data_IF_605950199954
#
_entry.id   IF_605950199954
#
_cell.length_a   1.000
_cell.length_b   1.000
_cell.length_c   1.000
_cell.angle_alpha   90.00
_cell.angle_beta   90.00
_cell.angle_gamma   90.00
#
_symmetry.space_group_name_H-M   'P 1'
#
loop_
_entity.id
_entity.type
_entity.pdbx_description
1 polymer ?
#
# COMPACT_ATOMS: atom_id res chain seq x y z
N UNK A 1 20.87 -2.51 -64.04
CA UNK A 1 19.69 -3.53 -63.94
C UNK A 1 19.40 -3.99 -62.18
N UNK A 2 19.22 -3.30 -61.23
CA UNK A 2 19.15 -3.94 -60.22
C UNK A 2 18.21 -3.37 -59.09
N UNK A 3 16.90 -4.66 -59.30
CA UNK A 3 15.73 -4.09 -59.14
C UNK A 3 15.73 -3.70 -57.04
N UNK A 4 14.83 -2.78 -57.16
CA UNK A 4 14.64 -2.55 -55.28
C UNK A 4 13.10 -3.69 -54.89
N UNK A 5 13.68 -3.93 -54.17
CA UNK A 5 12.94 -4.81 -53.49
C UNK A 5 11.52 -4.19 -52.44
N UNK A 6 10.32 -4.01 -52.27
CA UNK A 6 9.80 -3.39 -51.68
C UNK A 6 9.10 -4.94 -50.69
N UNK A 7 9.42 -3.71 -49.49
CA UNK A 7 8.92 -4.81 -48.04
C UNK A 7 7.20 -5.16 -48.32
N UNK A 8 6.92 -5.87 -48.24
CA UNK A 8 5.76 -6.72 -47.84
C UNK A 8 4.81 -6.22 -46.68
N UNK A 9 3.26 -5.63 -46.94
CA UNK A 9 2.79 -5.28 -45.29
C UNK A 9 2.48 -6.70 -43.96
N UNK A 10 3.38 -7.61 -44.31
CA UNK A 10 3.24 -8.51 -43.68
C UNK A 10 4.10 -8.93 -42.48
N UNK A 11 5.22 -8.20 -42.08
CA UNK A 11 6.50 -7.98 -41.23
C UNK A 11 6.25 -7.23 -40.03
N UNK A 12 4.89 -6.30 -40.58
CA UNK A 12 4.39 -5.48 -39.24
C UNK A 12 3.51 -6.10 -38.01
N UNK A 13 2.64 -7.19 -38.37
CA UNK A 13 1.73 -7.39 -37.73
C UNK A 13 2.63 -8.93 -36.97
N UNK A 14 3.69 -9.03 -37.34
CA UNK A 14 4.38 -10.12 -36.30
C UNK A 14 5.32 -9.61 -35.54
N UNK A 15 5.99 -7.93 -35.45
CA UNK A 15 6.42 -6.96 -34.27
C UNK A 15 5.62 -6.74 -33.54
N UNK A 16 4.23 -6.24 -33.66
CA UNK A 16 2.93 -6.23 -32.98
C UNK A 16 2.43 -7.43 -31.79
N UNK A 17 2.33 -8.42 -32.48
CA UNK A 17 2.21 -9.47 -31.43
C UNK A 17 3.15 -9.59 -30.30
N UNK A 18 4.27 -9.99 -31.00
CA UNK A 18 5.49 -10.19 -29.91
C UNK A 18 5.34 -8.88 -28.93
N UNK A 19 5.33 -7.95 -28.89
CA UNK A 19 5.21 -6.90 -27.85
C UNK A 19 4.23 -7.29 -26.95
N UNK A 20 2.99 -7.16 -27.49
CA UNK A 20 1.74 -7.55 -26.77
C UNK A 20 2.11 -9.10 -25.98
N UNK A 21 3.04 -10.05 -26.23
CA UNK A 21 2.99 -10.62 -25.59
C UNK A 21 4.06 -10.84 -24.68
N UNK A 22 5.32 -10.01 -24.95
CA UNK A 22 6.29 -9.65 -24.24
C UNK A 22 5.74 -8.63 -22.96
N UNK A 23 4.70 -7.81 -23.11
CA UNK A 23 3.56 -7.02 -21.95
C UNK A 23 3.24 -8.28 -21.24
N UNK A 24 2.55 -9.29 -21.45
CA UNK A 24 1.53 -10.17 -20.88
C UNK A 24 2.90 -11.43 -20.06
N UNK A 25 3.69 -11.65 -20.85
CA UNK A 25 4.95 -12.43 -20.06
C UNK A 25 5.21 -11.52 -18.63
N UNK A 26 5.63 -10.42 -18.50
CA UNK A 26 6.32 -9.67 -17.54
C UNK A 26 5.46 -9.10 -16.78
N UNK A 27 4.11 -9.02 -16.91
CA UNK A 27 3.52 -9.03 -15.78
C UNK A 27 2.49 -10.44 -15.68
N UNK A 28 3.03 -11.59 -15.77
CA UNK A 28 2.49 -12.86 -15.42
C UNK A 28 4.02 -12.77 -14.12
N UNK A 29 5.42 -12.57 -14.86
CA UNK A 29 6.06 -12.87 -13.76
C UNK A 29 6.44 -11.83 -12.90
N UNK A 30 5.97 -10.28 -13.15
CA UNK A 30 5.68 -9.63 -11.49
C UNK A 30 4.55 -10.50 -10.25
N UNK A 31 3.75 -11.44 -10.65
CA UNK A 31 3.45 -11.80 -9.68
C UNK A 31 3.75 -13.26 -9.64
N UNK A 32 4.39 -13.82 -10.03
CA UNK A 32 4.85 -14.99 -9.96
C UNK A 32 6.24 -14.38 -8.53
N UNK A 33 6.94 -13.44 -8.99
CA UNK A 33 7.86 -12.94 -8.34
C UNK A 33 8.04 -12.73 -6.88
N UNK A 34 7.00 -11.96 -6.28
CA UNK A 34 6.37 -12.20 -4.94
C UNK A 34 6.09 -13.30 -4.57
N UNK A 35 5.44 -14.24 -5.11
CA UNK A 35 4.95 -15.29 -4.43
C UNK A 35 5.70 -16.53 -4.25
N UNK A 36 7.04 -16.19 -5.03
CA UNK A 36 8.32 -17.41 -4.43
C UNK A 36 8.86 -17.28 -3.61
N UNK A 37 8.88 -15.93 -2.85
CA UNK A 37 9.67 -15.11 -2.06
C UNK A 37 8.83 -14.45 -0.81
N UNK A 38 7.50 -14.35 -1.17
CA UNK A 38 6.52 -14.06 0.49
C UNK A 38 6.02 -15.27 0.59
N UNK A 39 5.59 -15.83 2.24
CA UNK A 39 4.78 -16.59 2.63
C UNK A 39 3.11 -16.00 2.19
N UNK A 40 2.31 -17.41 2.18
CA UNK A 40 1.34 -17.26 1.89
C UNK A 40 0.29 -16.69 3.47
N UNK A 41 -0.19 -15.29 3.28
CA UNK A 41 -0.81 -15.17 4.83
C UNK A 41 -1.60 -15.72 5.29
N UNK A 42 -2.56 -16.59 4.48
CA UNK A 42 -3.70 -17.43 4.92
C UNK A 42 -3.76 -18.66 3.89
N UNK A 43 -4.95 -19.68 4.08
CA UNK A 43 -5.52 -20.58 3.47
C UNK A 43 -7.18 -19.75 3.11
N UNK A 44 -7.19 -20.18 1.63
CA UNK A 44 -8.74 -19.80 0.70
C UNK A 44 -9.80 -20.06 1.94
N UNK A 45 -10.49 -19.13 2.24
CA UNK A 45 -11.77 -19.64 3.02
C UNK A 45 -12.84 -21.12 2.55
N UNK A 46 -12.43 -20.55 0.85
CA UNK A 46 -13.78 -21.68 0.50
C UNK A 46 -13.67 -23.36 0.62
N UNK A 47 -12.89 -23.35 1.54
CA UNK A 47 -12.79 -24.92 1.72
C UNK A 47 -11.54 -25.88 0.56
N UNK A 48 -11.00 -25.31 0.00
CA UNK A 48 -9.73 -25.90 -0.85
C UNK A 48 -8.47 -25.59 -0.29
N UNK A 49 -8.30 -25.17 1.27
CA UNK A 49 -7.55 -25.41 1.66
C UNK A 49 -5.81 -25.08 0.80
N UNK A 50 -6.29 -24.35 -0.07
CA UNK A 50 -4.92 -23.43 -1.44
C UNK A 50 -5.01 -22.52 -0.83
N UNK A 51 -3.25 -22.30 -0.71
CA UNK A 51 -2.87 -21.06 -0.21
C UNK A 51 -3.11 -19.79 -1.11
N UNK A 52 -3.52 -18.89 0.14
CA UNK A 52 -4.40 -17.15 -0.23
C UNK A 52 -3.37 -16.03 -0.40
N UNK A 53 -3.18 -15.60 -0.77
CA UNK A 53 -1.88 -14.37 -0.76
C UNK A 53 -2.90 -13.53 -1.15
N UNK A 54 -2.18 -12.07 -0.28
CA UNK A 54 -2.69 -10.75 0.13
C UNK A 54 -2.11 -9.74 0.00
N UNK A 55 -2.70 -8.80 0.16
CA UNK A 55 -1.81 -7.58 -0.04
C UNK A 55 -2.31 -7.11 1.69
N UNK A 56 -1.04 -5.94 2.45
CA UNK A 56 -0.04 -6.01 2.02
C UNK A 56 1.25 -6.38 2.00
N UNK A 57 2.11 -6.04 0.87
CA UNK A 57 3.38 -6.45 0.92
C UNK A 57 4.41 -5.78 0.90
N UNK A 58 5.41 -6.23 1.40
CA UNK A 58 6.82 -5.31 1.74
C UNK A 58 8.20 -5.73 1.15
N UNK A 59 8.62 -5.12 0.72
CA UNK A 59 9.74 -5.88 -0.15
C UNK A 59 11.12 -4.78 0.26
N UNK A 60 11.60 -5.14 1.22
CA UNK A 60 13.03 -4.31 2.16
C UNK A 60 14.73 -4.39 1.02
N UNK A 61 14.65 -3.81 -0.06
CA UNK A 61 16.17 -4.20 -0.57
C UNK A 61 17.40 -3.86 0.05
N UNK A 62 17.37 -3.27 2.08
CA UNK A 62 18.59 -2.86 2.33
C UNK A 62 18.87 -3.62 3.69
N UNK A 63 17.99 -4.58 3.77
CA UNK A 63 18.51 -5.77 4.80
C UNK A 63 18.30 -7.08 3.68
N UNK A 64 19.64 -7.53 3.48
CA UNK A 64 19.33 -8.56 2.62
C UNK A 64 19.73 -9.50 3.65
N UNK A 65 19.19 -10.64 3.41
CA UNK A 65 19.42 -12.19 3.71
C UNK A 65 21.10 -12.08 3.88
N UNK A 66 21.37 -13.32 4.09
CA UNK A 66 22.93 -14.35 4.25
C UNK A 66 22.92 -14.79 2.82
N UNK A 67 22.21 -14.69 1.92
CA UNK A 67 22.13 -15.03 0.06
C UNK A 67 22.03 -14.09 -0.47
N UNK A 68 22.27 -12.64 0.09
CA UNK A 68 22.40 -11.42 -0.39
C UNK A 68 21.09 -10.89 -1.28
N UNK A 69 19.96 -11.71 -0.91
CA UNK A 69 18.93 -11.32 -1.03
C UNK A 69 17.57 -10.58 -0.56
N UNK A 70 16.96 -9.93 -1.01
CA UNK A 70 15.98 -8.88 -0.04
C UNK A 70 14.88 -9.38 0.69
N UNK A 71 14.53 -8.99 1.33
CA UNK A 71 13.95 -9.52 2.75
C UNK A 71 12.19 -9.31 2.10
N UNK A 72 11.61 -10.11 1.71
CA UNK A 72 10.11 -9.84 0.98
C UNK A 72 8.74 -10.48 2.22
N UNK A 73 8.28 -9.84 2.45
CA UNK A 73 7.30 -9.85 3.71
C UNK A 73 5.59 -9.68 3.35
N UNK A 74 4.90 -10.18 3.64
CA UNK A 74 2.97 -10.35 3.39
C UNK A 74 2.62 -10.54 4.86
N UNK A 75 1.53 -9.97 4.82
CA UNK A 75 0.72 -9.83 6.12
C UNK A 75 1.06 -8.44 7.17
N UNK A 76 -0.07 -7.78 7.23
CA UNK A 76 0.20 -6.47 7.68
C UNK A 76 0.86 -6.08 9.27
N UNK A 77 0.58 -7.37 10.20
CA UNK A 77 1.11 -7.39 11.62
C UNK A 77 2.79 -8.10 11.37
N UNK A 78 2.87 -8.92 10.43
CA UNK A 78 4.22 -9.48 10.16
C UNK A 78 5.06 -8.44 9.80
N UNK A 79 4.31 -7.59 9.04
CA UNK A 79 5.14 -6.11 8.20
C UNK A 79 5.42 -5.21 9.23
N UNK A 80 4.36 -4.81 10.51
CA UNK A 80 4.79 -4.32 11.18
C UNK A 80 6.31 -4.50 12.34
N UNK A 81 6.05 -5.58 12.75
CA UNK A 81 7.03 -6.77 13.36
C UNK A 81 8.27 -6.16 12.53
N UNK A 82 8.50 -6.64 11.24
CA UNK A 82 9.31 -6.44 11.11
C UNK A 82 10.14 -5.06 10.85
N UNK A 83 9.21 -4.39 10.47
CA UNK A 83 9.74 -3.06 10.46
C UNK A 83 10.44 -2.13 11.94
N UNK A 84 9.44 -2.24 13.31
CA UNK A 84 9.85 -2.17 14.04
C UNK A 84 11.74 -3.09 14.98
N UNK A 85 11.45 -4.01 14.33
CA UNK A 85 12.63 -4.63 14.93
C UNK A 85 13.91 -3.99 13.96
N UNK A 86 13.92 -3.69 13.02
CA UNK A 86 14.84 -3.10 11.94
C UNK A 86 15.20 -1.61 11.95
N UNK A 87 14.15 -0.99 12.08
CA UNK A 87 14.31 0.44 12.55
C UNK A 87 13.60 1.12 13.80
N UNK A 88 14.37 0.94 14.85
CA UNK A 88 13.37 0.79 16.10
C UNK A 88 13.66 2.30 16.83
N UNK A 89 14.00 3.06 16.21
CA UNK A 89 13.81 4.39 16.67
C UNK A 89 12.32 4.84 15.84
N UNK A 90 11.61 4.00 15.26
CA UNK A 90 10.54 4.47 14.80
C UNK A 90 9.19 3.31 14.93
N UNK A 91 9.70 2.59 16.63
CA UNK A 91 8.78 1.35 16.78
C UNK A 91 7.09 2.30 17.62
N UNK A 92 6.22 1.43 16.79
CA UNK A 92 4.68 1.40 16.82
C UNK A 92 4.29 0.41 17.68
N UNK A 93 4.86 -0.46 17.72
CA UNK A 93 4.30 -1.17 18.83
C UNK A 93 5.15 -1.71 19.74
N UNK A 94 4.47 -1.66 21.36
CA UNK A 94 5.25 -1.60 22.78
C UNK A 94 5.91 -3.10 22.92
N UNK A 95 7.04 -3.36 23.11
CA UNK A 95 7.54 -4.64 23.97
C UNK A 95 6.37 -5.16 24.92
N UNK A 96 5.92 -6.25 24.80
CA UNK A 96 4.87 -6.99 25.83
C UNK A 96 3.75 -6.33 25.73
N UNK A 97 3.24 -5.48 24.87
CA UNK A 97 2.04 -5.69 24.85
C UNK A 97 1.21 -6.47 22.84
N UNK A 98 1.45 -7.07 22.57
CA UNK A 98 1.48 -8.13 21.36
C UNK A 98 -0.38 -8.60 21.51
N UNK A 99 -0.09 -8.93 22.72
CA UNK A 99 -1.56 -9.59 23.20
C UNK A 99 -2.80 -8.81 23.18
N UNK A 100 -2.69 -7.55 23.91
CA UNK A 100 -3.22 -6.40 23.43
C UNK A 100 -3.75 -5.94 22.30
N UNK A 101 -2.92 -5.71 21.00
CA UNK A 101 -2.82 -4.91 19.76
C UNK A 101 -3.35 -6.07 19.29
N UNK A 102 -3.25 -7.69 19.45
CA UNK A 102 -4.40 -8.43 18.80
C UNK A 102 -5.79 -8.34 18.92
N UNK A 103 -6.00 -8.44 21.03
CA UNK A 103 -7.51 -8.18 21.10
C UNK A 103 -8.09 -6.60 20.24
N UNK A 104 -7.34 -5.95 20.28
CA UNK A 104 -7.58 -4.64 19.61
C UNK A 104 -7.85 -4.49 18.61
N UNK A 105 -7.13 -5.11 17.29
CA UNK A 105 -7.42 -5.21 16.30
C UNK A 105 -8.69 -6.15 15.78
N UNK A 106 -8.78 -7.17 16.42
CA UNK A 106 -9.82 -8.05 16.75
C UNK A 106 -11.59 -7.46 16.82
N UNK A 107 -11.02 -6.07 18.31
CA UNK A 107 -12.35 -5.54 18.69
C UNK A 107 -12.66 -4.62 17.36
N UNK A 108 -11.96 -3.72 16.55
CA UNK A 108 -11.96 -2.91 15.53
C UNK A 108 -13.00 -3.54 14.32
N UNK A 109 -12.17 -4.72 14.40
CA UNK A 109 -12.48 -5.97 13.23
C UNK A 109 -14.45 -6.29 13.43
N UNK A 110 -14.76 -6.33 14.10
CA UNK A 110 -15.92 -6.66 15.09
C UNK A 110 -16.77 -5.73 14.97
N UNK A 111 -16.46 -4.55 15.77
CA UNK A 111 -17.23 -3.54 15.49
C UNK A 111 -17.28 -1.74 14.45
N UNK A 112 -16.36 -2.19 13.40
CA UNK A 112 -15.97 -1.75 12.67
C UNK A 112 -16.09 -2.16 11.38
N UNK A 113 -14.55 -2.88 11.14
CA UNK A 113 -14.26 -3.43 9.69
C UNK A 113 -15.21 -4.08 9.65
N UNK A 114 -15.60 -5.16 9.94
CA UNK A 114 -16.74 -6.21 9.92
C UNK A 114 -18.02 -5.68 9.38
N UNK A 115 -18.49 -4.51 9.52
CA UNK A 115 -19.99 -3.91 9.82
C UNK A 115 -19.74 -2.93 8.33
N UNK A 116 -18.46 -2.07 8.04
CA UNK A 116 -18.54 -1.36 6.47
C UNK A 116 -18.41 -2.55 5.43
N UNK A 117 -18.55 -4.27 5.85
CA UNK A 117 -18.24 -4.75 4.79
C UNK A 117 -19.31 -5.23 4.19
N UNK A 118 -20.42 -4.94 4.22
CA UNK A 118 -21.57 -5.01 3.76
C UNK A 118 -22.05 -3.60 2.87
N UNK A 119 -21.42 -2.42 3.36
CA UNK A 119 -21.79 -1.21 2.57
C UNK A 119 -20.44 -0.67 1.66
N UNK A 120 -19.38 -1.32 1.82
CA UNK A 120 -18.22 -1.12 1.19
C UNK A 120 -18.00 -1.79 0.05
N UNK A 121 -18.24 -2.60 0.35
CA UNK A 121 -17.53 -3.89 -0.52
C UNK A 121 -18.18 -3.90 -1.92
N UNK A 122 -19.26 -3.58 -1.93
CA UNK A 122 -20.52 -3.61 -3.65
C UNK A 122 -20.03 -2.61 -3.90
N UNK A 123 -19.46 -1.23 -3.38
CA UNK A 123 -18.99 -0.28 -4.31
C UNK A 123 -17.71 -0.48 -5.07
N UNK A 124 -16.66 -1.48 -4.38
CA UNK A 124 -15.16 -1.24 -4.53
C UNK A 124 -15.13 -1.75 -6.20
N UNK A 125 -16.34 -2.51 -6.90
CA UNK A 125 -16.16 -2.60 -8.33
C UNK A 125 -15.85 -1.24 -8.94
N UNK A 126 -16.43 0.02 -8.40
CA UNK A 126 -16.49 0.83 -9.30
C UNK A 126 -15.23 2.05 -8.98
N UNK A 127 -14.27 1.72 -8.51
CA UNK A 127 -13.03 2.26 -8.55
C UNK A 127 -11.95 1.59 -8.72
N UNK A 128 -12.29 0.29 -9.65
CA UNK A 128 -11.39 -0.68 -10.02
C UNK A 128 -11.16 -0.18 -11.47
N UNK A 129 -9.31 -0.86 -11.55
CA UNK A 129 -9.19 -0.68 -13.23
C UNK A 129 -10.21 -2.28 -13.49
N UNK A 130 -10.60 -2.47 -14.95
CA UNK A 130 -11.26 -3.34 -15.72
C UNK A 130 -10.68 -4.67 -15.14
N UNK A 131 -9.29 -5.53 -15.04
CA UNK A 131 -8.93 -6.24 -14.74
C UNK A 131 -9.14 -7.01 -13.53
N UNK A 132 -9.33 -6.31 -12.63
CA UNK A 132 -9.39 -6.05 -10.97
C UNK A 132 -10.70 -6.24 -10.69
N UNK A 133 -11.77 -5.21 -11.05
CA UNK A 133 -13.02 -5.31 -11.27
C UNK A 133 -13.55 -6.74 -11.53
N UNK A 134 -13.35 -7.32 -12.70
CA UNK A 134 -13.78 -8.51 -13.18
C UNK A 134 -13.20 -9.70 -11.73
N UNK A 135 -11.66 -9.74 -11.61
CA UNK A 135 -11.12 -10.65 -10.35
C UNK A 135 -11.95 -10.54 -8.98
N UNK A 136 -12.14 -9.09 -8.70
CA UNK A 136 -12.87 -8.74 -7.25
C UNK A 136 -14.16 -9.31 -7.33
N UNK A 137 -14.77 -8.99 -8.12
CA UNK A 137 -16.57 -9.19 -8.15
C UNK A 137 -16.61 -11.13 -8.23
N UNK A 138 -16.01 -11.71 -9.08
CA UNK A 138 -15.99 -13.58 -9.26
C UNK A 138 -15.49 -13.80 -7.91
N UNK A 139 -14.28 -12.86 -7.62
CA UNK A 139 -14.10 -13.96 -6.50
C UNK A 139 -14.83 -13.51 -4.56
N UNK A 140 -15.53 -12.28 -4.81
CA UNK A 140 -16.20 -11.81 -3.68
C UNK A 140 -17.60 -12.56 -3.92
N UNK A 141 -18.14 -12.54 -5.30
CA UNK A 141 -19.71 -13.14 -5.16
C UNK A 141 -19.37 -15.19 -4.83
N UNK A 142 -18.79 -15.18 -4.77
CA UNK A 142 -17.93 -17.08 -4.93
C UNK A 142 -18.04 -16.68 -3.27
N UNK A 143 -17.33 -15.57 -2.46
CA UNK A 143 -17.37 -16.02 -1.11
C UNK A 143 -18.19 -15.07 -0.35
N UNK A 144 -19.06 -14.41 -1.06
CA UNK A 144 -20.11 -13.38 -0.26
C UNK A 144 -21.88 -13.86 -0.80
N UNK A 145 -21.53 -14.24 -2.15
CA UNK A 145 -23.04 -13.84 -2.57
C UNK A 145 -23.00 -12.79 -3.32
N UNK A 146 -24.24 -12.41 -4.19
CA UNK A 146 -24.33 -11.53 -5.09
C UNK A 146 -24.03 -10.06 -4.28
N UNK A 147 -23.25 -9.22 -5.15
CA UNK A 147 -22.71 -7.84 -4.85
C UNK A 147 -23.98 -7.21 -4.21
N UNK A 148 -24.72 -7.18 -5.40
CA UNK A 148 -25.89 -6.23 -5.66
C UNK A 148 -27.09 -6.92 -4.41
N UNK A 149 -26.66 -7.62 -3.93
CA UNK A 149 -27.91 -8.42 -2.47
C UNK A 149 -27.31 -7.85 -1.07
N UNK A 150 -26.11 -7.67 -1.11
CA UNK A 150 -25.40 -7.68 0.13
C UNK A 150 -25.92 -6.31 1.20
N UNK A 151 -26.10 -5.19 0.55
CA UNK A 151 -26.79 -4.34 1.36
C UNK A 151 -27.95 -4.07 0.95
N UNK A 152 -29.15 -5.06 1.49
CA UNK A 152 -30.59 -4.64 1.16
C UNK A 152 -31.15 -3.53 2.13
N UNK A 153 -30.34 -3.44 3.01
CA UNK A 153 -30.83 -2.85 4.36
C UNK A 153 -30.07 -1.40 4.83
N UNK A 154 -29.45 -0.14 3.57
CA UNK A 154 -28.64 0.43 3.57
C UNK A 154 -28.57 1.33 4.85
N UNK A 155 -30.10 1.87 5.44
CA UNK A 155 -30.02 2.51 7.09
C UNK A 155 -30.01 1.75 8.08
N UNK A 156 -29.97 0.54 7.94
CA UNK A 156 -29.52 -0.64 9.35
C UNK A 156 -27.77 -0.70 9.01
N UNK A 157 -27.45 -0.90 7.88
CA UNK A 157 -26.12 -1.44 8.17
C UNK A 157 -25.24 0.08 8.69
N UNK A 158 -25.58 1.11 8.44
CA UNK A 158 -25.11 2.22 9.11
C UNK A 158 -25.64 2.72 10.56
N UNK A 159 -26.69 2.28 10.93
CA UNK A 159 -27.06 2.04 12.23
C UNK A 159 -26.46 1.41 13.52
N UNK A 160 -25.94 -0.02 12.28
CA UNK A 160 -24.69 -0.67 13.25
C UNK A 160 -23.28 -0.36 12.84
N UNK A 161 -22.91 -0.03 12.15
CA UNK A 161 -21.71 0.72 11.90
C UNK A 161 -21.46 2.11 12.88
N UNK A 162 -22.80 3.20 13.21
CA UNK A 162 -22.71 4.15 14.24
C UNK A 162 -22.90 3.55 15.60
N UNK A 163 -23.33 2.33 15.92
CA UNK A 163 -23.28 1.36 17.05
C UNK A 163 -22.22 0.90 17.73
N UNK A 164 -20.92 0.57 16.61
CA UNK A 164 -19.78 0.26 16.42
C UNK A 164 -18.86 1.08 16.94
N UNK A 165 -19.49 2.38 16.65
CA UNK A 165 -18.52 3.70 16.61
C UNK A 165 -18.24 4.06 17.70
N UNK A 166 -19.82 3.81 18.89
CA UNK A 166 -20.42 4.56 20.06
C UNK A 166 -19.27 3.39 20.96
N UNK A 167 -19.49 1.86 20.48
CA UNK A 167 -18.54 1.27 21.27
C UNK A 167 -16.93 1.89 21.42
N UNK A 168 -16.16 1.92 20.32
CA UNK A 168 -15.09 1.90 20.11
C UNK A 168 -14.89 3.48 21.12
N UNK A 169 -15.51 4.19 20.70
CA UNK A 169 -15.53 5.91 21.64
C UNK A 169 -15.53 5.61 22.89
N UNK A 170 -16.04 4.63 23.39
CA UNK A 170 -16.55 4.44 24.71
C UNK A 170 -14.75 3.63 25.25
N UNK A 171 -14.58 2.97 24.48
CA UNK A 171 -13.43 2.34 24.90
C UNK A 171 -12.19 3.02 24.50
N UNK A 172 -12.17 4.37 23.89
CA UNK A 172 -11.27 4.89 23.94
C UNK A 172 -11.39 6.44 25.22
N UNK A 173 -12.75 6.45 25.60
CA UNK A 173 -12.79 7.36 26.96
C UNK A 173 -12.20 6.78 28.14
N UNK A 174 -11.71 5.37 28.32
CA UNK A 174 -10.92 5.17 29.05
C UNK A 174 -10.14 5.51 29.53
N UNK A 175 -9.53 6.14 28.46
CA UNK A 175 -8.43 6.96 28.50
C UNK A 175 -8.32 8.57 29.61
N UNK A 176 -9.68 8.32 29.78
CA UNK A 176 -9.74 9.92 30.62
C UNK A 176 -10.63 11.22 29.43
N UNK A 177 -11.08 11.92 30.05
CA UNK A 177 -11.10 13.39 29.46
C UNK A 177 -10.30 13.69 28.67
N UNK A 178 -10.80 15.10 27.26
CA UNK A 178 -9.72 15.67 26.65
C UNK A 178 -9.57 14.96 25.45
N UNK A 179 -9.63 15.81 24.29
CA UNK A 179 -9.14 15.32 22.90
C UNK A 179 -7.45 14.74 23.01
N UNK A 180 -6.82 15.58 23.90
CA UNK A 180 -5.02 14.77 24.07
C UNK A 180 -5.17 13.79 24.30
N UNK A 181 -6.30 12.76 25.30
CA UNK A 181 -6.27 11.23 25.57
C UNK A 181 -7.47 10.42 24.88
N UNK A 182 -8.02 10.98 23.73
CA UNK A 182 -9.01 9.60 22.80
C UNK A 182 -9.27 10.43 21.85
N UNK A 183 -8.14 10.89 20.99
CA UNK A 183 -7.87 11.09 19.92
C UNK A 183 -6.67 10.13 18.86
N UNK A 184 -6.26 9.16 20.57
CA UNK A 184 -5.59 8.27 20.55
C UNK A 184 -5.90 7.18 20.78
N UNK A 185 -5.17 5.85 20.74
CA UNK A 185 -5.52 4.89 21.28
C UNK A 185 -4.39 4.31 22.12
N UNK A 186 -3.52 5.43 22.29
CA UNK A 186 -2.24 5.40 23.69
C UNK A 186 -1.85 6.73 23.49
N UNK A 187 -2.46 7.49 24.22
CA UNK A 187 -2.42 8.71 24.65
C UNK A 187 -0.60 9.49 24.55
N UNK A 188 -0.43 10.80 23.88
CA UNK A 188 1.12 10.56 23.64
C UNK A 188 1.88 10.33 22.90
N UNK A 189 1.45 9.21 21.90
CA UNK A 189 2.51 8.86 20.79
C UNK A 189 1.39 7.95 19.74
N UNK A 190 1.74 7.39 18.72
CA UNK A 190 1.45 6.94 17.97
C UNK A 190 1.76 5.33 18.11
N UNK A 191 0.76 4.50 17.42
CA UNK A 191 0.48 3.26 17.51
C UNK A 191 -0.05 2.19 16.87
N UNK A 192 0.58 1.23 16.94
CA UNK A 192 -0.10 0.43 15.81
C UNK A 192 -1.50 0.13 15.83
N UNK A 193 -2.04 0.23 17.08
CA UNK A 193 -3.44 0.00 17.73
C UNK A 193 -4.42 1.62 16.70
N UNK A 194 -4.12 2.73 16.36
CA UNK A 194 -4.28 4.16 15.83
C UNK A 194 -4.52 3.50 14.21
N UNK A 195 -3.63 2.66 13.90
CA UNK A 195 -3.36 2.35 12.38
C UNK A 195 -4.56 1.31 12.58
N UNK A 196 -4.85 0.24 13.35
CA UNK A 196 -5.92 -0.42 13.01
C UNK A 196 -7.55 0.04 13.06
N UNK A 197 -7.26 1.04 13.93
CA UNK A 197 -8.85 2.10 14.17
C UNK A 197 -8.91 2.64 13.03
N UNK A 198 -7.79 3.46 11.97
CA UNK A 198 -8.27 4.46 11.11
C UNK A 198 -8.60 3.72 9.82
N UNK A 199 -7.43 2.84 9.83
CA UNK A 199 -7.29 1.88 8.52
C UNK A 199 -8.94 1.40 7.88
N UNK A 200 -9.88 1.00 8.61
CA UNK A 200 -11.15 0.96 8.11
C UNK A 200 -12.00 2.62 7.75
N UNK A 201 -11.70 3.34 8.43
CA UNK A 201 -12.37 4.55 8.00
C UNK A 201 -11.96 5.39 6.84
N UNK A 202 -10.69 5.28 6.71
CA UNK A 202 -9.95 5.26 5.67
C UNK A 202 -10.55 4.65 4.06
N UNK A 203 -10.96 3.23 4.57
CA UNK A 203 -11.09 2.40 3.53
C UNK A 203 -12.42 2.99 3.00
N UNK A 204 -13.70 3.36 4.24
CA UNK A 204 -14.69 4.23 3.88
C UNK A 204 -15.10 5.27 2.91
N UNK A 205 -13.86 6.29 3.57
CA UNK A 205 -13.53 7.29 2.75
C UNK A 205 -12.84 7.40 1.37
N UNK A 206 -12.54 6.27 1.19
CA UNK A 206 -11.76 5.99 -0.41
C UNK A 206 -13.18 5.81 -1.37
N UNK A 207 -14.68 5.01 -0.82
CA UNK A 207 -15.06 4.62 -1.53
C UNK A 207 -16.82 5.19 -1.65
N UNK A 208 -17.24 5.45 -0.05
CA UNK A 208 -18.25 5.41 0.16
C UNK A 208 -19.13 7.18 -0.66
N UNK A 209 -20.07 7.85 -0.75
CA UNK A 209 -20.36 9.06 -1.21
C UNK A 209 -20.26 9.76 -0.28
N UNK A 210 -19.47 11.26 -0.29
CA UNK A 210 -19.30 11.89 0.22
C UNK A 210 -20.55 12.71 1.58
N UNK A 211 -22.12 12.64 1.07
CA UNK A 211 -22.73 12.76 2.24
C UNK A 211 -22.95 11.71 3.23
N UNK A 212 -22.42 10.53 2.42
CA UNK A 212 -22.39 9.72 4.15
C UNK A 212 -21.13 10.07 4.81
N UNK A 213 -20.06 10.50 4.34
CA UNK A 213 -18.84 10.37 5.24
C UNK A 213 -18.61 11.39 5.73
N UNK A 214 -19.41 12.71 5.39
CA UNK A 214 -19.26 13.73 6.25
C UNK A 214 -20.80 13.19 7.50
N UNK A 215 -21.73 12.45 7.15
CA UNK A 215 -22.61 11.52 8.42
C UNK A 215 -21.37 10.89 9.51
N UNK A 216 -21.03 10.03 9.06
CA UNK A 216 -20.27 9.64 9.74
C UNK A 216 -18.84 10.29 10.44
N UNK A 217 -18.71 11.48 10.00
CA UNK A 217 -17.78 12.15 10.39
C UNK A 217 -18.01 13.00 12.18
N UNK A 218 -20.07 13.26 11.81
CA UNK A 218 -20.27 13.99 12.74
C UNK A 218 -20.34 13.20 14.05
N UNK A 219 -20.76 11.90 13.94
CA UNK A 219 -20.55 10.98 14.49
C UNK A 219 -19.91 11.21 16.00
N UNK A 220 -20.36 10.87 17.55
CA UNK A 220 -19.73 11.36 19.05
C UNK A 220 -19.32 12.73 19.04
N UNK A 221 -19.60 13.83 18.54
CA UNK A 221 -19.19 15.22 18.75
C UNK A 221 -18.04 15.35 17.39
N UNK A 222 -18.02 15.00 16.19
CA UNK A 222 -16.99 15.00 15.14
C UNK A 222 -15.60 13.70 15.80
N UNK A 223 -15.70 13.30 16.77
CA UNK A 223 -14.56 12.08 16.85
C UNK A 223 -13.54 11.69 15.34
N UNK A 224 -14.77 10.97 14.76
CA UNK A 224 -14.11 10.50 13.49
C UNK A 224 -13.38 11.31 12.79
N UNK A 225 -14.06 12.31 12.63
CA UNK A 225 -13.21 13.30 11.35
C UNK A 225 -11.82 13.86 12.08
N UNK A 226 -11.87 14.22 13.37
CA UNK A 226 -10.77 14.54 14.13
C UNK A 226 -9.22 14.08 15.00
N UNK A 227 -9.96 12.34 14.68
CA UNK A 227 -8.75 11.33 14.31
C UNK A 227 -8.31 11.19 13.19
N UNK A 228 -9.23 11.50 12.01
CA UNK A 228 -8.76 11.30 10.44
C UNK A 228 -7.68 12.29 10.68
N UNK A 229 -8.16 13.41 10.42
CA UNK A 229 -7.22 14.56 10.48
C UNK A 229 -5.76 14.89 11.33
N UNK A 230 -6.10 14.21 12.40
CA UNK A 230 -4.81 14.07 13.06
C UNK A 230 -3.95 13.07 12.85
N UNK A 231 -4.09 12.42 12.02
CA UNK A 231 -2.86 10.87 11.81
C UNK A 231 -2.80 11.82 10.04
N UNK A 232 -3.86 12.68 9.21
CA UNK A 232 -3.45 13.27 8.18
C UNK A 232 -2.29 14.35 8.02
N UNK A 233 -2.25 15.08 9.13
CA UNK A 233 -1.51 15.94 9.72
C UNK A 233 0.20 15.73 10.16
N UNK A 234 -0.02 14.47 11.00
CA UNK A 234 0.75 13.99 11.60
C UNK A 234 2.17 13.30 10.39
N UNK A 235 1.75 13.05 9.05
CA UNK A 235 2.05 12.77 7.97
C UNK A 235 1.97 10.85 7.80
N UNK A 236 1.54 10.52 9.03
CA UNK A 236 0.93 9.18 9.18
C UNK A 236 0.28 8.54 7.68
N UNK A 237 -0.90 9.31 7.54
CA UNK A 237 -1.62 9.38 6.36
C UNK A 237 -1.52 10.59 5.49
N UNK A 238 0.03 10.58 5.09
CA UNK A 238 0.14 11.08 3.77
C UNK A 238 -0.21 10.47 2.32
N UNK A 239 -1.06 9.66 2.18
CA UNK A 239 -1.42 8.99 1.08
C UNK A 239 -1.42 9.51 -0.67
N UNK A 240 -0.02 9.75 -0.90
CA UNK A 240 0.04 10.42 -1.88
C UNK A 240 -1.67 9.36 -2.97
N UNK A 241 -2.30 9.79 -2.89
CA UNK A 241 -3.02 9.20 -3.72
C UNK A 241 -2.25 10.23 -5.34
N UNK A 242 -1.73 9.08 -5.56
CA UNK A 242 -1.37 8.84 -7.18
C UNK A 242 -2.87 9.55 -7.98
N UNK A 243 -2.55 10.99 -8.46
CA UNK A 243 -3.48 11.67 -9.06
C UNK A 243 -3.61 10.69 -10.13
N UNK A 244 -4.97 10.60 -10.48
CA UNK A 244 -5.89 9.76 -11.37
C UNK A 244 -4.92 10.40 -12.76
N UNK A 245 -4.31 10.08 -13.71
CA UNK A 245 -4.54 10.83 -14.95
C UNK A 245 -3.19 10.78 -15.71
N UNK A 246 -2.05 10.88 -14.77
CA UNK A 246 -0.35 11.03 -15.03
C UNK A 246 0.39 9.47 -15.90
N UNK A 247 0.81 9.14 -17.09
CA UNK A 247 1.76 8.21 -16.74
C UNK A 247 2.89 8.19 -15.92
N UNK A 248 3.31 7.03 -15.24
CA UNK A 248 4.43 6.83 -14.58
C UNK A 248 5.63 7.16 -15.25
N UNK A 249 6.11 8.34 -15.36
CA UNK A 249 7.21 9.24 -15.94
C UNK A 249 8.07 9.34 -14.88
N UNK A 250 9.30 8.55 -15.01
CA UNK A 250 10.54 8.88 -13.76
C UNK A 250 11.26 9.93 -14.37
N UNK A 251 11.26 10.76 -13.78
CA UNK A 251 11.86 12.23 -14.16
C UNK A 251 12.40 12.49 -13.18
N UNK A 252 13.78 12.13 -13.38
CA UNK A 252 14.78 13.07 -13.00
C UNK A 252 14.42 14.28 -12.85
N UNK A 253 14.31 15.22 -11.76
CA UNK A 253 14.33 16.26 -11.65
C UNK A 253 16.29 17.06 -10.63
N UNK A 254 16.55 17.64 -11.73
CA UNK A 254 18.06 18.69 -11.23
C UNK A 254 17.07 19.46 -10.95
N UNK A 255 17.14 19.69 -9.56
CA UNK A 255 17.23 21.36 -9.28
C UNK A 255 17.48 21.48 -8.09
N UNK A 256 18.40 22.93 -7.87
CA UNK A 256 19.45 23.07 -7.34
C UNK A 256 19.30 23.92 -5.73
N UNK A 257 20.09 23.33 -4.34
CA UNK A 257 20.54 24.18 -3.35
C UNK A 257 19.30 24.40 -2.42
N UNK A 258 19.69 24.00 -1.18
CA UNK A 258 18.18 23.41 0.20
C UNK A 258 18.61 24.46 1.39
N UNK A 259 17.50 25.11 1.94
CA UNK A 259 17.33 25.71 3.57
C UNK A 259 16.76 25.10 4.62
N UNK A 260 16.76 23.56 4.70
CA UNK A 260 16.62 22.90 6.39
C UNK A 260 16.85 21.39 6.22
N UNK A 261 17.40 21.45 7.84
CA UNK A 261 17.73 20.03 7.92
C UNK A 261 16.95 18.73 7.69
N UNK A 262 16.04 18.69 6.96
CA UNK A 262 15.30 17.00 6.87
C UNK A 262 15.87 16.75 5.23
N UNK A 263 16.54 17.20 4.79
CA UNK A 263 16.75 16.78 3.56
C UNK A 263 18.30 16.09 3.81
N UNK A 264 19.08 15.58 4.80
CA UNK A 264 19.87 15.02 5.09
C UNK A 264 19.72 13.37 5.03
N UNK A 265 18.56 12.67 5.13
CA UNK A 265 18.38 11.68 5.21
C UNK A 265 18.46 10.50 3.47
N UNK A 266 18.27 11.59 2.78
CA UNK A 266 18.57 10.96 1.03
C UNK A 266 19.55 10.63 0.43
N UNK A 267 20.87 11.31 0.85
CA UNK A 267 22.48 11.28 0.58
C UNK A 267 22.67 10.59 0.63
N UNK A 268 22.53 9.40 1.12
CA UNK A 268 23.01 7.93 1.07
C UNK A 268 23.21 6.70 1.05
N UNK A 269 22.13 6.65 -0.19
CA UNK A 269 21.32 5.87 -0.94
C UNK A 269 21.90 5.44 -2.34
N UNK A 270 22.71 6.30 -2.65
CA UNK A 270 23.42 6.34 -3.77
C UNK A 270 25.01 5.72 -4.40
N UNK A 271 25.69 4.52 -4.13
CA UNK A 271 26.03 3.93 -4.61
C UNK A 271 26.66 2.79 -4.60
N UNK A 272 26.35 2.19 -5.89
CA UNK A 272 27.36 1.29 -6.57
C UNK A 272 26.84 1.23 -8.23
N UNK A 273 28.08 0.83 -9.04
CA UNK A 273 27.35 1.06 -10.73
C UNK A 273 27.06 -0.55 -10.98
N UNK A 274 26.18 -0.16 -12.52
CA UNK A 274 26.14 -1.02 -13.74
C UNK A 274 27.60 -1.91 -14.18
N UNK A 275 26.59 -3.40 -14.51
CA UNK A 275 26.99 -3.53 -15.48
C UNK A 275 26.35 -3.77 -16.95
N UNK A 276 26.89 -3.59 -17.93
CA UNK A 276 26.75 -3.58 -19.20
C UNK A 276 27.86 -4.59 -19.97
N UNK A 277 27.07 -5.71 -20.38
CA UNK A 277 27.61 -6.19 -21.72
C UNK A 277 27.07 -5.73 -23.35
N UNK A 278 27.80 -4.78 -23.80
CA UNK A 278 28.27 -5.02 -25.13
C UNK A 278 29.64 -4.23 -25.49
N UNK A 279 30.63 -5.38 -26.10
CA UNK A 279 32.12 -4.41 -26.96
C UNK A 279 31.57 -3.83 -27.84
N UNK A 280 32.92 -3.58 -28.41
CA UNK A 280 33.46 -2.77 -29.89
C UNK A 280 33.47 -1.41 -30.11
N UNK A 281 34.43 -1.21 -30.30
CA UNK A 281 34.98 0.11 -31.31
C UNK A 281 34.50 1.57 -30.53
N UNK A 282 35.87 2.80 -30.30
CA UNK A 282 36.09 3.31 -30.95
C UNK A 282 37.91 3.42 -30.33
N UNK A 283 39.04 3.62 -31.01
CA UNK A 283 40.00 4.09 -31.13
C UNK A 283 40.85 5.33 -30.50
N UNK A 284 42.10 5.50 -30.20
CA UNK A 284 42.56 6.57 -29.68
C UNK A 284 42.20 8.05 -29.08
N UNK A 285 43.17 8.09 -27.98
CA UNK A 285 44.12 9.64 -27.75
C UNK A 285 44.12 9.69 -26.06
N UNK A 286 45.80 8.94 -25.49
CA UNK A 286 46.59 9.63 -25.49
C UNK A 286 46.71 11.07 -24.35
N UNK A 287 46.99 10.48 -22.97
CA UNK A 287 47.89 11.09 -22.31
C UNK A 287 47.82 12.14 -21.76
N UNK A 288 48.66 13.13 -20.77
CA UNK A 288 48.77 14.00 -19.90
C UNK A 288 47.54 14.88 -19.28
N UNK A 289 47.48 15.50 -18.14
CA UNK A 289 48.61 15.64 -17.42
C UNK A 289 48.02 15.52 -15.72
N UNK A 290 48.38 14.66 -14.56
CA UNK A 290 49.20 15.36 -13.80
C UNK A 290 49.16 16.90 -12.86
N UNK A 291 49.28 16.67 -11.74
CA UNK A 291 49.03 17.67 -10.73
C UNK A 291 48.22 18.74 -10.19
N UNK A 292 47.61 18.70 -9.01
CA UNK A 292 47.74 20.03 -7.96
C UNK A 292 46.99 19.25 -6.73
N UNK A 293 47.00 18.60 -5.89
CA UNK A 293 47.73 18.97 -4.52
C UNK A 293 47.16 20.42 -3.88
N UNK A 294 46.32 19.99 -2.73
CA UNK A 294 46.81 21.51 -1.60
C UNK A 294 46.06 22.82 -1.58
N UNK A 295 44.82 22.75 -1.02
CA UNK A 295 44.51 23.90 -0.02
C UNK A 295 43.19 23.42 0.55
#
# INVERSE_FOLDING_TARGET
MVAQRVARPHDAQLQTNSIHDAVGRVSRHRKSWARNWSKATMRNPDGSGTPLWTCPMLVDPTHLDTSGKPTVLSDSLVIVKYLDAVYPEHKVIQDGTNALYAAWAAFIWQNLGGKLVELVVPLCPNILSERSREYFVMTREKRLGPLSEMCPDRAKAWAEVQNGLDKIAAALNANGEGDEKNLKVIPGRESYADFTLVAPLLWASSIIGKDEMEVLESWNGGRWRKIMDLHQASGVLKIQLLKSGEPFEFKYSRLTRPTSCWQWYWRKVSVSRHIRHAGANIISLQRASAKASMC
#
